data_IF_596418648941
#
_entry.id   IF_596418648941
#
_cell.length_a   1.000
_cell.length_b   1.000
_cell.length_c   1.000
_cell.angle_alpha   90.00
_cell.angle_beta   90.00
_cell.angle_gamma   90.00
#
_symmetry.space_group_name_H-M   'P 1'
#
loop_
_entity.id
_entity.type
_entity.pdbx_description
1 polymer ?
#
# COMPACT_ATOMS: atom_id res chain seq x y z
N UNK A 1 7.49 9.21 24.15
CA UNK A 1 8.55 10.79 23.25
C UNK A 1 9.77 10.69 23.92
N UNK A 2 10.64 10.32 25.11
CA UNK A 2 11.81 9.90 25.45
C UNK A 2 12.94 10.97 25.21
N UNK A 3 11.75 12.23 24.81
CA UNK A 3 12.87 13.61 23.69
C UNK A 3 13.12 13.51 22.93
N UNK A 4 12.72 12.34 22.17
CA UNK A 4 13.12 12.69 20.73
C UNK A 4 12.24 12.65 19.52
N UNK A 5 10.75 13.21 20.12
CA UNK A 5 9.83 14.11 18.84
C UNK A 5 9.21 12.36 18.66
N UNK A 6 8.24 12.91 18.00
CA UNK A 6 6.68 11.88 17.15
C UNK A 6 6.80 12.11 15.79
N UNK A 7 7.00 10.58 15.26
CA UNK A 7 6.45 10.57 13.62
C UNK A 7 5.22 10.40 13.45
N UNK A 8 4.45 10.99 12.36
CA UNK A 8 3.18 10.43 11.94
C UNK A 8 3.21 10.18 10.63
N UNK A 9 2.71 8.82 10.51
CA UNK A 9 2.77 8.05 8.90
C UNK A 9 1.06 8.66 9.09
N UNK A 10 1.17 9.46 8.14
CA UNK A 10 -0.43 9.27 7.64
C UNK A 10 -0.90 9.18 6.14
N UNK A 11 -2.05 8.30 5.61
CA UNK A 11 -2.08 7.63 4.47
C UNK A 11 -2.84 9.47 4.15
N UNK A 12 -2.81 9.60 2.69
CA UNK A 12 -3.39 10.51 1.90
C UNK A 12 -4.41 10.55 1.44
N UNK A 13 -5.19 11.10 2.25
CA UNK A 13 -6.79 11.42 2.88
C UNK A 13 -6.87 12.77 2.94
N UNK A 14 -7.91 13.35 2.69
CA UNK A 14 -8.18 14.86 2.85
C UNK A 14 -8.85 14.83 3.92
N UNK A 15 -9.04 14.19 5.14
CA UNK A 15 -9.77 14.42 6.37
C UNK A 15 -8.33 14.03 7.43
N UNK A 16 -7.72 12.64 7.05
CA UNK A 16 -6.45 12.28 7.61
C UNK A 16 -5.53 13.16 7.76
N UNK A 17 -5.29 14.07 6.58
CA UNK A 17 -4.45 15.03 6.70
C UNK A 17 -4.24 16.16 7.47
N UNK A 18 -5.59 16.32 7.25
CA UNK A 18 -6.26 17.86 8.11
C UNK A 18 -6.36 17.45 9.41
N UNK A 19 -6.85 16.17 10.26
CA UNK A 19 -6.71 16.19 11.48
C UNK A 19 -5.39 15.45 12.12
N UNK A 20 -4.22 15.07 11.11
CA UNK A 20 -3.08 14.82 11.79
C UNK A 20 -2.40 16.78 12.01
N UNK A 21 -2.11 17.15 10.70
CA UNK A 21 -1.82 18.71 10.76
C UNK A 21 -2.51 19.21 11.90
N UNK A 22 -3.65 19.48 12.57
CA UNK A 22 -4.22 20.05 13.54
C UNK A 22 -3.32 19.54 14.60
N UNK A 23 -3.33 17.86 14.79
CA UNK A 23 -2.74 17.13 15.94
C UNK A 23 -1.15 17.72 16.22
N UNK A 24 -0.63 17.78 14.92
CA UNK A 24 0.99 18.53 15.11
C UNK A 24 1.17 19.46 15.58
N UNK A 25 0.23 20.99 15.28
CA UNK A 25 0.10 21.89 15.44
C UNK A 25 -0.57 21.83 17.46
N UNK A 26 -0.95 21.26 17.56
CA UNK A 26 -1.78 20.86 19.35
C UNK A 26 -0.66 20.04 19.93
N UNK A 27 0.54 19.62 19.39
CA UNK A 27 1.72 19.01 20.51
C UNK A 27 2.84 19.47 21.02
N UNK A 28 2.95 19.58 22.20
CA UNK A 28 3.83 20.48 22.73
C UNK A 28 5.23 19.58 22.43
N UNK A 29 5.46 19.04 21.87
CA UNK A 29 6.50 18.43 21.12
C UNK A 29 7.02 18.71 19.63
N UNK A 30 8.20 18.68 19.20
CA UNK A 30 8.42 18.33 17.65
C UNK A 30 7.80 17.14 17.11
N UNK A 31 7.29 17.20 16.27
CA UNK A 31 6.61 15.99 15.46
C UNK A 31 7.03 16.43 13.59
N UNK A 32 7.01 15.20 12.82
CA UNK A 32 7.43 14.81 11.84
C UNK A 32 6.03 14.46 11.13
N UNK A 33 5.99 14.47 9.73
CA UNK A 33 4.94 13.95 8.75
C UNK A 33 5.57 13.03 8.22
N UNK A 34 5.62 11.35 7.42
CA UNK A 34 5.40 10.98 6.61
C UNK A 34 4.26 10.77 5.69
N UNK A 35 3.88 11.52 4.32
CA UNK A 35 2.58 11.12 4.23
C UNK A 35 2.88 10.18 2.83
N UNK A 36 2.15 9.33 3.22
CA UNK A 36 1.59 8.06 2.22
C UNK A 36 0.69 7.99 1.27
N UNK A 37 1.44 8.08 -0.15
CA UNK A 37 0.81 8.05 -0.95
C UNK A 37 1.42 6.78 -2.37
N UNK A 38 1.23 6.09 -2.23
CA UNK A 38 1.60 4.83 -2.76
C UNK A 38 0.47 4.07 -4.20
N UNK A 39 -0.54 4.58 -3.87
CA UNK A 39 -1.71 4.22 -4.93
C UNK A 39 -1.47 4.68 -6.50
N UNK A 40 -1.19 4.43 -7.34
CA UNK A 40 -0.66 4.64 -8.81
C UNK A 40 -1.94 5.05 -9.64
N UNK A 41 -3.08 4.07 -8.71
CA UNK A 41 -4.76 4.01 -9.55
C UNK A 41 -5.12 5.45 -10.31
N UNK A 42 -5.62 6.55 -9.36
CA UNK A 42 -5.76 8.30 -9.91
C UNK A 42 -5.14 9.08 -8.99
N UNK A 43 -4.78 10.31 -9.87
CA UNK A 43 -4.27 11.42 -9.56
C UNK A 43 -5.10 12.20 -9.38
N UNK A 44 -5.63 12.84 -8.22
CA UNK A 44 -7.07 13.12 -7.24
C UNK A 44 -7.96 12.42 -7.71
N UNK A 45 -8.38 11.78 -6.78
CA UNK A 45 -9.50 11.35 -6.16
C UNK A 45 -10.81 12.10 -5.05
N UNK A 46 -11.99 11.17 -5.14
CA UNK A 46 -13.13 12.15 -4.34
C UNK A 46 -12.78 12.70 -3.01
N UNK A 47 -11.67 12.20 -1.85
CA UNK A 47 -11.35 12.53 -1.05
C UNK A 47 -9.86 12.91 -1.09
N UNK A 48 -9.32 12.94 -1.93
CA UNK A 48 -7.61 13.46 -1.69
C UNK A 48 -7.17 14.14 -3.32
N UNK A 49 -6.42 15.08 -2.67
CA UNK A 49 -5.87 15.51 -3.67
C UNK A 49 -4.02 14.99 -3.56
N UNK A 50 -3.78 14.67 -5.03
CA UNK A 50 -2.78 13.82 -5.77
C UNK A 50 -3.45 12.75 -5.17
N UNK A 51 -2.61 11.54 -4.63
CA UNK A 51 -2.11 10.02 -4.54
C UNK A 51 -3.13 9.67 -3.54
N UNK A 52 -4.03 8.80 -3.39
CA UNK A 52 -4.06 7.92 -2.06
C UNK A 52 -2.96 7.02 -1.48
N UNK A 53 -2.69 7.07 -0.12
CA UNK A 53 -2.30 5.85 0.78
C UNK A 53 -2.65 4.98 0.94
N UNK A 54 -2.12 3.67 0.31
CA UNK A 54 -3.29 2.41 0.47
C UNK A 54 -1.62 0.95 1.49
N UNK A 55 -2.12 0.25 1.05
CA UNK A 55 -1.52 -0.96 1.33
C UNK A 55 0.40 -0.51 1.92
N UNK A 56 0.71 0.13 0.67
CA UNK A 56 1.94 0.78 0.78
C UNK A 56 2.55 1.15 2.21
N UNK A 57 1.75 1.90 2.74
CA UNK A 57 2.09 2.46 4.17
C UNK A 57 2.58 1.48 4.93
N UNK A 58 1.60 -0.26 5.01
CA UNK A 58 2.31 -1.16 5.71
C UNK A 58 3.89 -0.99 5.92
N UNK A 59 4.28 -0.86 4.57
CA UNK A 59 5.83 -1.23 4.46
C UNK A 59 6.37 -0.03 4.92
N UNK A 60 5.98 1.13 5.06
CA UNK A 60 6.35 2.66 5.57
C UNK A 60 6.61 2.16 6.91
N UNK A 61 5.35 1.55 8.07
CA UNK A 61 5.23 1.23 8.92
C UNK A 61 6.38 0.77 9.72
N UNK A 62 6.58 -0.68 8.97
CA UNK A 62 7.18 -1.54 9.59
C UNK A 62 8.73 -1.26 9.20
N UNK A 63 9.03 -0.41 8.21
CA UNK A 63 10.67 0.04 8.01
C UNK A 63 10.81 1.00 8.72
N UNK A 64 10.13 2.13 9.24
CA UNK A 64 10.69 3.25 9.92
C UNK A 64 10.28 2.94 11.68
N UNK A 65 9.56 1.81 11.67
CA UNK A 65 9.55 1.30 13.14
C UNK A 65 10.57 0.43 13.64
N UNK A 66 11.13 -0.46 12.68
CA UNK A 66 12.39 -0.70 12.87
C UNK A 66 13.63 0.02 13.11
N UNK A 67 13.75 1.38 12.21
CA UNK A 67 14.81 2.01 12.67
C UNK A 67 14.46 2.70 13.99
N UNK A 68 13.28 3.09 14.51
CA UNK A 68 13.09 3.69 15.52
C UNK A 68 13.38 2.96 16.68
N UNK A 69 13.59 1.56 16.31
CA UNK A 69 13.63 0.41 17.70
C UNK A 69 15.50 0.87 17.84
N UNK A 70 16.43 0.67 16.46
CA UNK A 70 17.36 1.17 16.98
C UNK A 70 17.92 2.76 17.83
N UNK A 71 17.31 3.55 18.26
CA UNK A 71 17.01 4.85 18.61
C UNK A 71 17.49 6.00 18.22
N UNK A 72 17.42 5.72 16.27
CA UNK A 72 17.47 6.81 15.55
C UNK A 72 16.54 8.20 15.99
N UNK A 73 16.67 9.06 15.15
CA UNK A 73 16.23 10.39 15.54
C UNK A 73 14.99 10.44 14.53
N UNK A 74 14.09 11.45 15.07
CA UNK A 74 12.76 11.64 14.24
C UNK A 74 13.26 12.35 12.87
N UNK A 75 14.20 12.90 12.54
CA UNK A 75 14.19 13.33 10.75
C UNK A 75 15.08 12.02 10.15
N UNK A 76 15.95 11.55 10.76
CA UNK A 76 15.94 9.75 10.38
C UNK A 76 15.21 9.02 10.14
N UNK A 77 14.04 8.89 10.50
CA UNK A 77 13.04 8.45 11.02
C UNK A 77 12.05 8.87 9.61
N UNK A 78 11.93 9.69 9.66
CA UNK A 78 11.15 10.42 8.46
C UNK A 78 11.56 10.61 7.18
N UNK A 79 12.84 10.60 7.12
CA UNK A 79 13.39 10.56 6.04
C UNK A 79 13.67 8.93 5.19
N UNK A 80 13.78 7.91 5.82
CA UNK A 80 13.58 6.57 5.65
C UNK A 80 12.27 6.91 5.24
N UNK A 81 11.26 6.82 5.70
CA UNK A 81 9.55 6.98 5.88
C UNK A 81 9.48 7.43 4.16
N UNK A 82 10.19 8.33 3.56
CA UNK A 82 9.68 9.23 2.51
C UNK A 82 10.34 8.38 1.42
N UNK A 83 11.39 7.67 1.87
CA UNK A 83 12.36 6.84 0.88
C UNK A 83 11.77 5.92 0.48
N UNK A 84 10.55 5.19 1.33
CA UNK A 84 10.32 3.98 1.42
C UNK A 84 8.92 4.17 0.68
N UNK A 85 8.59 5.19 0.87
CA UNK A 85 7.04 5.55 0.05
C UNK A 85 6.96 5.94 -1.25
N UNK A 86 8.35 6.83 -1.13
CA UNK A 86 8.51 7.11 -2.89
C UNK A 86 9.14 5.79 -3.85
N UNK A 87 9.58 4.26 -3.10
CA UNK A 87 9.94 3.80 -3.56
C UNK A 87 8.69 2.14 -3.60
N UNK A 88 7.71 2.86 -3.19
CA UNK A 88 6.60 2.03 -3.26
C UNK A 88 5.74 2.50 -4.02
N UNK A 89 4.76 1.39 -5.01
CA UNK A 89 3.45 1.31 -6.15
C UNK A 89 2.34 -0.04 -5.83
N UNK A 90 1.49 0.79 -5.77
CA UNK A 90 0.11 0.01 -5.30
C UNK A 90 -1.10 0.42 -6.39
N UNK A 91 -2.23 -0.78 -6.60
CA UNK A 91 -2.81 -0.70 -7.02
C UNK A 91 -4.10 -1.67 -6.83
N UNK A 92 -5.38 -1.24 -6.40
CA UNK A 92 -6.39 -2.02 -6.15
C UNK A 92 -7.48 -2.76 -7.33
N UNK A 93 -7.80 -3.80 -7.04
CA UNK A 93 -8.94 -4.19 -7.99
C UNK A 93 -9.97 -4.55 -7.22
N UNK A 94 -11.43 -4.17 -6.90
CA UNK A 94 -12.39 -5.05 -6.33
C UNK A 94 -13.38 -5.65 -7.75
N UNK A 95 -13.92 -6.52 -6.77
CA UNK A 95 -14.97 -7.30 -7.30
C UNK A 95 -16.07 -7.40 -6.70
N UNK A 96 -15.96 -6.55 -5.54
CA UNK A 96 -17.51 -6.19 -4.88
C UNK A 96 -17.26 -4.64 -3.73
N UNK A 97 -18.31 -4.10 -3.65
CA UNK A 97 -18.22 -2.98 -2.81
C UNK A 97 -17.99 -3.93 -1.44
N UNK A 98 -17.76 -2.66 -0.44
CA UNK A 98 -17.94 -2.97 0.94
C UNK A 98 -19.20 -2.47 1.61
N UNK A 99 -19.12 -2.79 2.72
CA UNK A 99 -20.88 -2.37 3.06
C UNK A 99 -20.47 -1.62 4.76
N UNK A 100 -20.19 -0.51 4.85
CA UNK A 100 -20.50 -0.04 6.42
C UNK A 100 -20.97 0.00 7.56
N UNK A 101 -21.23 -0.75 8.45
CA UNK A 101 -21.69 -1.42 9.27
C UNK A 101 -23.10 0.00 9.62
N UNK A 102 -22.76 1.45 9.89
CA UNK A 102 -23.28 2.45 9.99
C UNK A 102 -24.53 2.41 8.56
N UNK A 103 -24.22 2.44 7.97
CA UNK A 103 -24.70 2.97 6.83
C UNK A 103 -25.57 1.47 5.79
N UNK A 104 -25.54 0.23 6.20
CA UNK A 104 -25.60 -1.25 6.09
C UNK A 104 -26.50 -0.96 4.56
N UNK A 105 -25.43 -0.69 3.70
CA UNK A 105 -25.74 -0.77 2.75
C UNK A 105 -23.86 -0.65 1.79
N UNK A 106 -24.04 -1.64 0.47
CA UNK A 106 -22.90 -1.05 -0.19
C UNK A 106 -22.37 0.27 0.14
N UNK A 107 -21.29 0.57 -0.43
CA UNK A 107 -20.51 1.98 -0.65
C UNK A 107 -20.94 2.21 -2.14
N UNK A 108 -21.16 1.51 -3.02
CA UNK A 108 -21.18 1.98 -4.52
C UNK A 108 -21.81 0.36 -4.73
N UNK A 109 -22.48 1.00 -6.23
CA UNK A 109 -23.18 -0.33 -6.96
C UNK A 109 -22.20 -1.15 -7.79
N UNK A 110 -22.06 -2.24 -7.59
CA UNK A 110 -21.07 -2.78 -8.84
C UNK A 110 -21.99 -4.40 -9.11
N UNK A 111 -22.37 -4.83 -10.33
CA UNK A 111 -22.74 -6.01 -10.44
C UNK A 111 -21.35 -7.10 -10.79
N UNK A 112 -22.47 -8.14 -10.72
CA UNK A 112 -21.72 -9.37 -10.38
C UNK A 112 -20.97 -10.41 -11.55
N UNK A 113 -20.85 -9.49 -12.98
CA UNK A 113 -19.80 -9.37 -14.03
C UNK A 113 -18.79 -8.26 -14.34
N UNK A 114 -18.64 -7.84 -13.35
CA UNK A 114 -17.98 -6.02 -13.25
C UNK A 114 -17.04 -6.40 -12.52
N UNK A 115 -16.00 -5.49 -12.66
CA UNK A 115 -15.27 -5.33 -11.56
C UNK A 115 -14.58 -3.22 -11.39
N UNK A 116 -13.85 -3.25 -10.47
CA UNK A 116 -13.67 -1.43 -10.20
C UNK A 116 -12.45 -1.77 -9.86
N UNK A 117 -11.27 -1.35 -11.70
CA UNK A 117 -9.91 -1.42 -11.62
C UNK A 117 -9.26 0.27 -10.22
N UNK A 118 -8.65 -0.15 -9.83
CA UNK A 118 -7.98 0.94 -9.22
C UNK A 118 -8.76 1.52 -7.72
N UNK A 119 -10.01 0.91 -7.40
CA UNK A 119 -10.94 1.13 -6.32
C UNK A 119 -9.50 1.43 -4.46
N UNK A 120 -10.31 2.28 -4.43
CA UNK A 120 -9.73 2.58 -2.84
C UNK A 120 -9.65 1.91 -2.03
N UNK A 121 -9.10 2.28 -0.41
CA UNK A 121 -9.96 1.21 0.87
C UNK A 121 -11.13 1.93 1.40
N UNK A 122 -11.55 2.81 1.17
CA UNK A 122 -12.66 3.34 1.70
C UNK A 122 -13.93 3.15 0.89
N UNK A 123 -13.83 2.40 -0.96
CA UNK A 123 -14.80 2.18 -1.57
C UNK A 123 -15.16 3.57 -2.86
N UNK A 124 -13.55 4.52 -2.44
CA UNK A 124 -13.40 5.32 -3.60
C UNK A 124 -13.44 4.63 -5.04
N UNK A 125 -14.28 5.16 -5.88
CA UNK A 125 -14.23 5.03 -7.44
C UNK A 125 -12.94 5.24 -7.80
N UNK A 126 -12.85 3.66 -9.14
CA UNK A 126 -11.21 3.33 -9.25
C UNK A 126 -11.40 3.92 -10.48
N UNK A 127 -10.03 4.02 -11.18
CA UNK A 127 -10.00 4.36 -12.79
C UNK A 127 -11.10 4.27 -13.57
N UNK A 128 -11.57 3.13 -13.47
CA UNK A 128 -12.43 2.43 -14.27
C UNK A 128 -12.97 1.15 -13.73
N UNK A 129 -14.22 0.88 -14.26
CA UNK A 129 -14.79 -0.18 -14.45
C UNK A 129 -15.51 -1.20 -15.64
N UNK A 130 -15.04 -1.79 -15.72
CA UNK A 130 -15.19 -2.63 -16.40
C UNK A 130 -15.65 -4.77 -16.58
N UNK A 131 -15.60 -5.35 -17.58
CA UNK A 131 -16.37 -6.47 -17.34
C UNK A 131 -15.20 -7.71 -16.89
N UNK A 132 -16.09 -8.28 -15.95
CA UNK A 132 -14.71 -9.11 -15.67
C UNK A 132 -14.23 -10.33 -16.48
N UNK A 133 -12.76 -10.38 -15.95
CA UNK A 133 -11.67 -11.06 -16.90
C UNK A 133 -11.19 -12.21 -16.45
N UNK A 134 -10.56 -13.01 -16.71
CA UNK A 134 -9.29 -14.30 -16.34
C UNK A 134 -8.67 -13.06 -15.05
N UNK A 135 -8.06 -13.11 -14.14
CA UNK A 135 -7.39 -13.01 -12.82
C UNK A 135 -5.81 -13.02 -13.49
N UNK A 136 -5.37 -13.55 -14.67
CA UNK A 136 -3.94 -13.10 -15.46
C UNK A 136 -3.89 -11.30 -15.96
N UNK A 137 -5.19 -11.01 -16.82
CA UNK A 137 -5.45 -10.42 -17.59
C UNK A 137 -6.08 -8.91 -16.86
N UNK A 138 -6.15 -8.99 -16.12
CA UNK A 138 -6.46 -8.49 -14.39
C UNK A 138 -5.13 -7.81 -13.97
N UNK A 139 -4.50 -8.86 -13.48
CA UNK A 139 -3.04 -8.77 -12.62
C UNK A 139 -2.19 -7.92 -13.77
N UNK A 140 -2.19 -8.61 -15.35
CA UNK A 140 -1.47 -7.62 -16.11
C UNK A 140 -1.52 -6.41 -15.66
N UNK A 141 -2.62 -5.82 -15.95
CA UNK A 141 -3.02 -4.36 -16.21
C UNK A 141 -2.53 -3.92 -14.96
N UNK A 142 -2.79 -4.46 -13.86
CA UNK A 142 -2.19 -3.81 -12.38
C UNK A 142 -0.59 -3.55 -12.41
N UNK A 143 -0.14 -4.99 -12.71
CA UNK A 143 1.32 -5.11 -13.32
C UNK A 143 1.69 -3.83 -13.94
N UNK A 144 1.30 -3.08 -15.10
CA UNK A 144 1.29 -2.44 -16.09
C UNK A 144 1.01 -0.99 -15.61
N UNK A 145 0.37 -0.63 -14.82
CA UNK A 145 0.14 0.88 -13.59
C UNK A 145 1.03 1.02 -12.83
N UNK A 146 1.77 -0.28 -12.15
CA UNK A 146 2.48 -0.46 -11.48
C UNK A 146 3.93 0.40 -11.78
N UNK A 147 4.42 -0.16 -13.20
CA UNK A 147 5.32 -0.13 -13.89
C UNK A 147 5.60 1.39 -14.61
N UNK A 148 4.33 1.67 -14.52
CA UNK A 148 4.42 3.08 -15.71
C UNK A 148 4.45 3.43 -14.12
N UNK A 149 4.19 3.75 -13.07
CA UNK A 149 3.91 4.55 -11.65
C UNK A 149 5.71 4.76 -11.61
N UNK A 150 6.38 3.82 -11.77
CA UNK A 150 8.21 4.02 -11.41
C UNK A 150 8.77 4.79 -12.49
N UNK A 151 8.14 4.53 -13.77
CA UNK A 151 8.41 5.59 -15.18
C UNK A 151 8.78 6.81 -14.69
N UNK A 152 7.28 7.39 -14.28
CA UNK A 152 7.24 8.49 -14.04
C UNK A 152 7.64 9.44 -12.48
N UNK A 153 8.28 8.74 -11.87
CA UNK A 153 8.87 8.82 -10.68
C UNK A 153 10.63 8.65 -10.88
N UNK A 154 11.12 8.95 -12.47
CA UNK A 154 12.32 8.17 -13.22
C UNK A 154 13.26 7.18 -12.27
N UNK A 155 12.80 6.46 -11.71
CA UNK A 155 12.85 5.06 -11.13
C UNK A 155 12.89 3.98 -12.52
N UNK A 156 13.66 3.45 -12.32
CA UNK A 156 14.04 2.28 -12.77
C UNK A 156 13.84 0.92 -12.34
N UNK A 157 12.89 0.14 -12.31
CA UNK A 157 12.86 -1.28 -11.18
C UNK A 157 13.57 -2.34 -11.51
N UNK A 158 14.09 -2.23 -13.14
CA UNK A 158 14.67 -3.67 -13.94
C UNK A 158 16.09 -3.87 -13.25
N UNK A 159 16.36 -4.96 -12.56
CA UNK A 159 17.31 -5.83 -12.26
C UNK A 159 17.81 -5.21 -10.75
N UNK A 160 16.39 -4.52 -10.56
CA UNK A 160 16.27 -4.37 -8.84
C UNK A 160 15.55 -5.58 -7.86
N UNK A 161 16.17 -6.02 -6.59
CA UNK A 161 15.44 -6.61 -5.81
C UNK A 161 14.07 -5.74 -5.45
N UNK A 162 13.12 -6.77 -5.30
CA UNK A 162 11.73 -6.16 -4.54
C UNK A 162 10.79 -6.85 -3.74
N UNK A 163 10.23 -6.41 -2.76
CA UNK A 163 9.13 -6.59 -1.70
C UNK A 163 7.66 -6.91 -2.98
N UNK A 164 6.67 -7.60 -2.58
CA UNK A 164 5.88 -7.98 -2.97
C UNK A 164 4.69 -8.59 -2.24
N UNK A 165 3.91 -7.40 -1.96
CA UNK A 165 2.37 -7.63 -1.31
C UNK A 165 1.77 -7.85 -2.14
N UNK A 166 0.94 -8.99 -1.99
CA UNK A 166 -0.71 -8.95 -2.29
C UNK A 166 -1.34 -9.12 -1.39
N UNK A 167 -2.16 -8.08 -1.18
CA UNK A 167 -3.25 -7.59 0.21
C UNK A 167 -4.70 -7.67 -0.44
N UNK A 168 -5.13 -8.90 0.36
CA UNK A 168 -6.89 -8.92 -0.23
C UNK A 168 -7.73 -8.10 1.03
N UNK A 169 -8.66 -7.31 0.04
CA UNK A 169 -9.32 -6.76 1.17
C UNK A 169 -10.33 -6.78 2.07
N UNK A 170 -10.57 -7.87 2.70
CA UNK A 170 -11.33 -8.75 3.37
C UNK A 170 -11.61 -10.40 2.85
N UNK A 171 -12.78 -9.98 2.02
CA UNK A 171 -13.57 -11.44 1.41
C UNK A 171 -12.74 -12.10 0.39
N UNK A 172 -11.85 -11.79 0.20
CA UNK A 172 -11.12 -12.77 -1.04
C UNK A 172 -10.35 -13.99 -0.45
N UNK A 173 -10.63 -14.95 -0.94
CA UNK A 173 -10.10 -16.28 -0.23
C UNK A 173 -8.79 -16.48 -0.52
N UNK A 174 -7.88 -16.70 0.93
CA UNK A 174 -6.15 -16.69 0.62
C UNK A 174 -6.01 -17.48 -0.42
N UNK A 175 -6.19 -18.58 -0.91
CA UNK A 175 -6.03 -19.61 -2.37
C UNK A 175 -6.16 -18.59 -3.53
N UNK A 176 -6.68 -17.78 -3.74
CA UNK A 176 -6.99 -16.54 -4.75
C UNK A 176 -5.66 -15.34 -4.76
N UNK A 177 -5.44 -15.04 -3.64
CA UNK A 177 -4.75 -14.47 -3.33
C UNK A 177 -3.27 -15.06 -3.75
N UNK A 178 -3.09 -16.31 -3.66
CA UNK A 178 -1.98 -16.58 -3.84
C UNK A 178 -2.03 -17.55 -5.39
N UNK A 179 -3.10 -17.38 -6.15
CA UNK A 179 -3.09 -17.22 -7.29
C UNK A 179 -2.55 -16.09 -8.28
N UNK A 180 -3.61 -14.61 -7.43
CA UNK A 180 -2.53 -13.09 -8.07
C UNK A 180 -1.18 -13.45 -7.99
N UNK A 181 -0.12 -13.54 -6.40
CA UNK A 181 0.80 -13.79 -6.57
C UNK A 181 2.18 -14.38 -7.40
N UNK A 182 1.50 -15.38 -7.86
CA UNK A 182 1.96 -16.58 -8.87
C UNK A 182 2.23 -15.74 -10.07
N UNK A 183 1.21 -15.32 -10.33
CA UNK A 183 1.05 -14.55 -11.86
C UNK A 183 1.62 -13.25 -11.24
N UNK A 184 1.30 -12.47 -10.88
CA UNK A 184 2.14 -10.84 -10.61
C UNK A 184 4.05 -11.59 -10.29
N UNK A 185 4.80 -12.29 -9.63
CA UNK A 185 6.08 -12.79 -9.72
C UNK A 185 6.59 -13.39 -11.13
N UNK A 186 5.50 -13.91 -11.71
CA UNK A 186 5.89 -14.34 -13.03
C UNK A 186 6.16 -12.62 -14.03
N UNK A 187 5.15 -12.05 -13.81
CA UNK A 187 5.53 -10.76 -14.85
C UNK A 187 6.07 -9.86 -14.26
N UNK A 188 6.41 -10.01 -13.16
CA UNK A 188 7.52 -8.90 -12.89
C UNK A 188 9.06 -9.66 -13.11
N UNK A 189 9.48 -10.69 -13.07
CA UNK A 189 10.04 -11.58 -13.31
C UNK A 189 10.70 -11.11 -14.77
N UNK A 190 9.41 -11.29 -15.86
CA UNK A 190 9.33 -10.98 -17.23
C UNK A 190 10.00 -9.46 -17.88
N UNK A 191 9.42 -8.78 -16.30
CA UNK A 191 10.07 -7.20 -16.58
C UNK A 191 11.78 -6.81 -15.70
N UNK A 192 12.09 -8.13 -15.38
CA UNK A 192 13.57 -8.53 -15.07
C UNK A 192 13.76 -7.67 -13.41
N UNK A 193 13.03 -7.82 -12.59
CA UNK A 193 12.59 -7.11 -11.56
C UNK A 193 13.03 -8.55 -10.35
N UNK A 194 13.48 -9.03 -9.70
CA UNK A 194 13.49 -10.17 -8.72
C UNK A 194 12.82 -9.48 -7.56
N UNK A 195 11.64 -10.59 -7.04
CA UNK A 195 10.68 -10.62 -5.77
C UNK A 195 11.73 -11.78 -4.89
N UNK A 196 12.62 -11.03 -3.60
CA UNK A 196 13.06 -10.94 -2.57
C UNK A 196 12.77 -11.30 -1.82
N UNK A 197 11.70 -10.60 -1.24
CA UNK A 197 10.43 -10.50 -0.24
C UNK A 197 9.13 -10.74 -0.98
N UNK A 198 8.11 -11.41 0.22
CA UNK A 198 7.09 -11.11 -0.10
C UNK A 198 6.17 -11.03 1.09
N UNK A 199 4.77 -10.58 0.88
CA UNK A 199 3.68 -11.05 2.02
C UNK A 199 2.23 -11.37 0.89
N UNK A 200 1.41 -12.22 1.57
CA UNK A 200 -0.08 -12.74 0.52
C UNK A 200 -0.55 -12.91 2.02
N UNK A 201 -1.36 -12.12 1.72
CA UNK A 201 -2.89 -12.55 2.88
C UNK A 201 -3.87 -10.88 2.91
N UNK A 202 -4.17 -11.04 3.90
CA UNK A 202 -5.41 -9.92 4.58
C UNK A 202 -4.32 -8.25 5.25
N UNK A 203 -3.77 -7.11 5.03
CA UNK A 203 -3.25 -6.44 5.91
C UNK A 203 -3.41 -5.27 5.71
N UNK A 204 -4.07 -4.36 4.86
CA UNK A 204 -4.64 -3.05 4.41
C UNK A 204 -6.25 -3.69 4.21
N UNK A 205 -7.44 -3.66 4.80
CA UNK A 205 -8.44 -3.97 4.41
C UNK A 205 -9.43 -2.79 4.12
N UNK A 206 -10.49 -3.44 3.10
CA UNK A 206 -11.32 -2.92 3.25
C UNK A 206 -12.95 -3.24 3.52
N UNK A 207 -13.10 -3.58 4.46
CA UNK A 207 -14.14 -4.45 5.57
C UNK A 207 -14.37 -5.63 4.75
N UNK A 208 -15.28 -5.97 4.23
CA UNK A 208 -16.28 -7.05 3.77
C UNK A 208 -15.53 -7.17 2.01
N UNK A 209 -15.25 -6.17 1.55
CA UNK A 209 -15.19 -6.24 0.07
C UNK A 209 -14.17 -7.50 -0.45
N UNK A 210 -14.73 -7.67 -1.61
CA UNK A 210 -13.61 -9.05 -2.26
C UNK A 210 -13.35 -8.46 -3.51
N UNK A 211 -11.93 -8.62 -3.23
CA UNK A 211 -10.82 -7.55 -4.15
C UNK A 211 -9.90 -7.66 -3.52
N UNK A 212 -8.33 -7.54 -4.39
CA UNK A 212 -7.13 -7.15 -3.86
C UNK A 212 -5.98 -5.83 -4.07
N UNK A 213 -5.39 -5.72 -3.67
CA UNK A 213 -4.19 -5.25 -3.86
C UNK A 213 -3.17 -5.81 -4.22
N UNK A 214 -2.40 -4.82 -5.30
CA UNK A 214 -0.47 -5.76 -5.71
C UNK A 214 0.15 -4.29 -4.91
N UNK A 215 1.09 -4.48 -3.92
CA UNK A 215 2.06 -3.33 -3.90
C UNK A 215 3.50 -3.92 -4.30
N UNK A 216 3.78 -3.37 -5.12
CA UNK A 216 6.01 -3.60 -5.10
C UNK A 216 6.90 -2.30 -4.49
N UNK A 217 7.16 -2.49 -3.88
CA UNK A 217 8.54 -1.99 -2.80
C UNK A 217 10.02 -2.08 -3.95
N UNK A 218 10.39 -1.38 -4.21
CA UNK A 218 11.61 -1.78 -4.66
C UNK A 218 12.88 -1.44 -3.27
N UNK A 219 13.64 -2.78 -3.27
CA UNK A 219 14.18 -2.71 -1.93
C UNK A 219 16.01 -2.17 -2.65
N UNK A 220 16.52 -1.06 -1.81
CA UNK A 220 17.83 -1.18 -1.72
C UNK A 220 18.34 -1.68 -0.04
N UNK A 221 19.59 -1.62 0.26
CA UNK A 221 20.23 -2.34 1.29
C UNK A 221 19.52 -2.12 2.79
N UNK A 222 19.45 -0.69 2.89
CA UNK A 222 18.67 0.00 3.75
C UNK A 222 17.28 -0.54 3.78
N UNK A 223 16.63 -0.19 3.58
CA UNK A 223 15.07 -0.96 3.06
C UNK A 223 15.27 -2.55 3.30
N UNK A 224 15.73 -3.13 3.01
CA UNK A 224 15.92 -4.58 2.93
C UNK A 224 16.18 -4.92 4.28
N UNK A 225 17.42 -4.30 5.30
CA UNK A 225 17.78 -4.65 6.12
C UNK A 225 16.47 -4.29 7.51
N UNK A 226 16.02 -3.11 7.36
CA UNK A 226 15.18 -2.73 8.16
C UNK A 226 13.56 -3.60 7.85
N UNK A 227 13.28 -4.14 6.62
CA UNK A 227 12.06 -5.25 6.28
C UNK A 227 12.61 -6.48 7.28
N UNK A 228 13.87 -6.83 7.04
CA UNK A 228 14.22 -8.64 7.53
C UNK A 228 14.76 -8.43 9.40
N UNK A 229 14.62 -7.09 9.51
CA UNK A 229 14.46 -6.98 11.33
C UNK A 229 13.58 -7.74 12.54
N UNK A 230 13.66 -8.47 13.10
CA UNK A 230 12.41 -8.41 14.00
C UNK A 230 11.82 -7.94 14.29
N UNK A 231 10.19 -8.49 14.12
CA UNK A 231 8.49 -7.53 14.44
C UNK A 231 7.98 -8.53 15.55
N UNK A 232 7.02 -7.71 16.09
CA UNK A 232 6.37 -8.53 16.87
C UNK A 232 5.27 -7.84 17.52
N UNK A 233 4.71 -7.53 16.23
CA UNK A 233 3.02 -7.05 16.34
C UNK A 233 2.01 -8.29 16.28
N UNK A 234 0.84 -7.69 16.27
CA UNK A 234 -0.80 -8.76 15.56
C UNK A 234 -0.14 -9.06 14.32
N UNK A 235 -0.16 -8.09 13.93
CA UNK A 235 0.01 -7.96 12.28
C UNK A 235 0.76 -8.40 11.21
N UNK A 236 1.58 -8.84 12.08
CA UNK A 236 3.37 -8.76 11.40
C UNK A 236 4.19 -9.38 12.48
N UNK A 237 5.37 -10.70 12.65
CA UNK A 237 5.57 -11.21 13.36
C UNK A 237 6.67 -12.47 12.49
N UNK A 238 7.86 -11.94 13.29
CA UNK A 238 9.08 -12.72 12.49
C UNK A 238 10.46 -12.59 13.44
N UNK A 239 11.43 -13.25 13.16
CA UNK A 239 12.89 -12.70 13.39
C UNK A 239 13.39 -12.74 15.08
N UNK A 240 12.57 -14.33 15.77
CA UNK A 240 12.88 -14.40 17.36
C UNK A 240 13.98 -15.01 17.62
#
# INVERSE_FOLDING_TARGET
HADKGILFIVKNYAGDVMNFEMAAEMLPFESATVLTSDDCAVVNSTYTTGRRGVAGTMIVEKCVGSLAETGADLQTCKALGDKVNARTASIGAALTSCTVPAAGRPTFDISETELEMGVGIHGEPGRRRETMREADAIVTDMIEAILTDFKTKDLSPTHQEALLLVNGFGATPLMELYLIYNTAAKLFAEHGIKISRSLVGNYVTALDMAGASITLCLLDDEIKQHWDSPVHTAGLRWGR
#
